data_IF_987077482853
#
_entry.id   IF_987077482853
#
_cell.length_a   1.000
_cell.length_b   1.000
_cell.length_c   1.000
_cell.angle_alpha   90.00
_cell.angle_beta   90.00
_cell.angle_gamma   90.00
#
_symmetry.space_group_name_H-M   'P 1'
#
loop_
_entity.id
_entity.type
_entity.pdbx_description
1 polymer ?
#
# COMPACT_ATOMS: atom_id res chain seq x y z
N UNK A 1 -6.32 24.80 -3.18
CA UNK A 1 -5.62 25.79 -3.76
C UNK A 1 -4.88 26.78 -2.81
N UNK A 2 -5.58 27.65 -1.82
CA UNK A 2 -5.06 28.80 -1.19
C UNK A 2 -4.08 28.23 0.33
N UNK A 3 -4.70 26.52 0.53
CA UNK A 3 -3.50 26.06 1.40
C UNK A 3 -2.13 25.96 1.40
N UNK A 4 -1.83 25.78 0.26
CA UNK A 4 -0.37 25.42 -0.48
C UNK A 4 0.10 26.75 -1.06
N UNK A 5 0.14 27.80 -0.62
CA UNK A 5 0.72 29.44 -0.95
C UNK A 5 2.40 29.26 0.35
N UNK A 6 3.05 29.52 -1.11
CA UNK A 6 4.66 29.95 -0.24
C UNK A 6 4.28 30.29 0.69
N UNK A 7 5.10 30.06 2.34
CA UNK A 7 5.18 30.63 3.27
C UNK A 7 5.64 32.23 2.71
N UNK A 8 6.47 32.31 2.06
CA UNK A 8 6.83 33.80 2.04
C UNK A 8 5.31 34.18 1.00
N UNK A 9 4.75 33.94 0.72
CA UNK A 9 3.35 34.87 0.23
C UNK A 9 2.64 35.09 1.07
N UNK A 10 2.80 34.28 2.56
CA UNK A 10 1.87 35.04 3.48
C UNK A 10 2.39 35.78 4.73
N UNK A 11 3.77 35.39 4.85
CA UNK A 11 4.82 36.04 5.73
C UNK A 11 4.53 37.67 6.08
N UNK A 12 4.37 38.40 7.14
CA UNK A 12 3.73 39.91 7.43
C UNK A 12 2.48 40.40 7.16
N UNK A 13 1.77 39.02 6.94
CA UNK A 13 0.12 39.77 5.98
C UNK A 13 -0.48 39.20 7.42
N UNK A 14 -1.77 39.59 8.04
CA UNK A 14 -3.09 38.59 8.86
C UNK A 14 -3.25 37.87 8.18
N UNK A 15 -2.81 37.31 7.03
CA UNK A 15 -3.37 35.97 6.94
C UNK A 15 -2.62 34.72 7.64
N UNK A 16 -0.78 35.19 7.66
CA UNK A 16 -0.16 34.41 8.24
C UNK A 16 -0.45 33.62 10.12
N UNK A 17 -1.90 34.41 10.50
CA UNK A 17 -1.76 34.09 11.65
C UNK A 17 -2.93 33.04 11.44
N UNK A 18 -3.86 33.05 10.27
CA UNK A 18 -4.61 31.86 10.24
C UNK A 18 -4.05 30.48 9.10
N UNK A 19 -3.00 31.13 8.51
CA UNK A 19 -2.48 29.85 7.69
C UNK A 19 -1.99 28.66 8.10
N UNK A 20 -1.19 28.85 9.68
CA UNK A 20 -0.76 27.74 10.64
C UNK A 20 -1.86 26.99 11.44
N UNK A 21 -2.81 27.39 12.07
CA UNK A 21 -4.07 26.61 12.51
C UNK A 21 -5.04 26.14 11.43
N UNK A 22 -4.82 26.94 10.22
CA UNK A 22 -5.29 25.65 9.36
C UNK A 22 -4.88 25.10 9.27
N UNK A 23 -3.44 24.84 8.35
CA UNK A 23 -2.55 24.13 8.29
C UNK A 23 -2.26 22.82 9.40
N UNK A 24 -2.93 22.63 11.04
CA UNK A 24 -2.82 21.72 11.96
C UNK A 24 -4.12 21.22 11.41
N UNK A 25 -4.94 21.73 11.07
CA UNK A 25 -6.30 21.20 11.51
C UNK A 25 -6.06 20.41 9.97
N UNK A 26 -6.26 20.53 8.74
CA UNK A 26 -6.03 19.70 7.25
C UNK A 26 -4.95 18.65 7.76
N UNK A 27 -3.87 18.87 8.46
CA UNK A 27 -3.24 17.60 8.77
C UNK A 27 -3.97 16.83 9.80
N UNK A 28 -4.85 17.41 10.60
CA UNK A 28 -5.54 16.28 11.92
C UNK A 28 -6.95 15.82 10.86
N UNK A 29 -7.23 16.29 9.97
CA UNK A 29 -8.85 15.84 9.18
C UNK A 29 -8.10 14.87 8.17
N UNK A 30 -6.84 14.66 7.68
CA UNK A 30 -5.89 13.68 7.00
C UNK A 30 -5.35 12.47 7.70
N UNK A 31 -5.03 12.93 8.81
CA UNK A 31 -4.84 11.85 9.84
C UNK A 31 -5.74 10.67 10.72
N UNK A 32 -6.48 11.97 11.30
CA UNK A 32 -7.96 11.05 11.58
C UNK A 32 -8.72 10.51 10.20
N UNK A 33 -8.67 10.54 9.24
CA UNK A 33 -9.47 9.77 8.35
C UNK A 33 -8.43 8.33 7.75
N UNK A 34 -7.43 8.57 8.25
CA UNK A 34 -5.90 7.13 7.78
C UNK A 34 -6.43 6.41 8.88
N UNK A 35 -6.59 7.17 10.56
CA UNK A 35 -6.84 5.94 11.71
C UNK A 35 -8.17 5.70 11.32
N UNK A 36 -9.31 6.72 11.09
CA UNK A 36 -10.94 5.81 10.64
C UNK A 36 -10.58 4.59 9.97
N UNK A 37 -10.07 4.97 8.60
CA UNK A 37 -10.55 4.06 7.66
C UNK A 37 -9.20 2.43 8.40
N UNK A 38 -8.30 3.26 9.09
CA UNK A 38 -7.66 1.25 9.90
C UNK A 38 -8.66 1.09 10.87
N UNK A 39 -9.34 2.13 11.48
CA UNK A 39 -10.18 1.50 12.43
C UNK A 39 -11.85 0.71 12.11
N UNK A 40 -11.83 1.16 10.96
CA UNK A 40 -12.84 0.18 9.75
C UNK A 40 -12.42 -0.76 9.11
N UNK A 41 -11.39 -0.70 8.44
CA UNK A 41 -10.91 -2.04 8.46
C UNK A 41 -10.73 -3.11 9.66
N UNK A 42 -10.00 -2.65 10.60
CA UNK A 42 -9.61 -3.73 11.78
C UNK A 42 -11.63 -4.26 12.11
N UNK A 43 -12.52 -3.54 11.88
CA UNK A 43 -13.73 -3.60 12.64
C UNK A 43 -14.53 -4.67 11.77
N UNK A 44 -14.17 -4.08 10.45
CA UNK A 44 -14.94 -4.87 9.40
C UNK A 44 -14.36 -6.20 8.12
N UNK A 45 -12.66 -5.94 7.95
CA UNK A 45 -12.23 -6.90 7.33
C UNK A 45 -11.06 -7.75 8.24
N UNK A 46 -11.11 -7.57 9.76
CA UNK A 46 -10.44 -8.62 10.41
C UNK A 46 -10.78 -9.61 10.35
N UNK A 47 -10.79 -10.41 9.30
CA UNK A 47 -11.35 -11.82 8.67
C UNK A 47 -10.32 -12.54 8.26
N UNK A 48 -9.66 -13.80 8.41
CA UNK A 48 -8.62 -14.31 7.42
C UNK A 48 -8.93 -14.49 6.08
N UNK A 49 -8.85 -13.34 5.04
CA UNK A 49 -9.75 -13.85 3.90
C UNK A 49 -8.39 -14.24 2.81
N UNK A 50 -8.53 -15.04 1.91
CA UNK A 50 -7.83 -15.50 0.73
C UNK A 50 -7.24 -13.84 0.04
N UNK A 51 -8.03 -13.27 -0.21
CA UNK A 51 -7.71 -11.97 -0.77
C UNK A 51 -7.23 -11.09 0.15
N UNK A 52 -6.94 -11.34 1.48
CA UNK A 52 -6.21 -10.54 2.21
C UNK A 52 -5.04 -10.77 2.62
N UNK A 53 -4.48 -12.22 2.56
CA UNK A 53 -3.42 -12.87 2.05
C UNK A 53 -2.83 -12.63 1.16
N UNK A 54 -3.14 -12.55 -0.47
CA UNK A 54 -2.92 -12.47 -1.75
C UNK A 54 -2.61 -10.77 -1.45
N UNK A 55 -3.22 -9.72 -0.90
CA UNK A 55 -2.66 -8.50 -0.71
C UNK A 55 -1.63 -8.03 0.14
N UNK A 56 -1.68 -8.92 1.33
CA UNK A 56 -0.09 -8.89 2.11
C UNK A 56 0.99 -9.25 1.30
N UNK A 57 0.63 -10.40 0.39
CA UNK A 57 1.73 -10.56 -0.38
C UNK A 57 2.08 -9.38 -1.36
N UNK A 58 0.83 -9.18 -2.08
CA UNK A 58 1.17 -8.06 -3.06
C UNK A 58 2.01 -7.07 -2.77
N UNK A 59 1.31 -6.56 -1.25
CA UNK A 59 1.97 -5.16 -1.16
C UNK A 59 3.46 -4.73 -0.97
N UNK A 60 4.28 -5.48 -1.04
CA UNK A 60 5.75 -5.47 -0.75
C UNK A 60 6.25 -5.12 -1.98
N UNK A 61 5.90 -6.28 -3.18
CA UNK A 61 6.29 -6.25 -4.61
C UNK A 61 5.82 -4.64 -5.40
N UNK A 62 4.66 -5.07 -5.16
CA UNK A 62 3.80 -3.44 -5.71
C UNK A 62 4.25 -2.70 -5.56
N UNK A 63 4.89 -2.35 -4.41
CA UNK A 63 5.40 -0.87 -3.61
C UNK A 63 6.53 -0.52 -4.16
N UNK A 64 7.45 -1.52 -4.61
CA UNK A 64 8.98 -1.93 -5.09
C UNK A 64 8.92 -0.96 -6.69
N UNK A 65 7.54 -1.55 -7.33
CA UNK A 65 7.26 -1.56 -8.30
C UNK A 65 6.87 -0.38 -9.44
N UNK A 66 5.78 -0.28 -8.17
CA UNK A 66 4.96 1.25 -8.75
C UNK A 66 6.04 2.55 -8.34
N UNK A 67 6.97 2.96 -7.75
CA UNK A 67 7.67 4.03 -7.14
C UNK A 67 9.07 4.32 -8.49
N UNK A 68 9.17 3.01 -9.13
CA UNK A 68 10.19 3.11 -10.01
C UNK A 68 9.74 3.29 -11.74
N UNK A 69 8.51 2.12 -11.79
CA UNK A 69 7.38 2.25 -12.61
C UNK A 69 7.12 4.29 -13.51
N UNK A 70 6.56 4.82 -11.94
CA UNK A 70 6.52 5.94 -11.96
C UNK A 70 7.41 6.73 -12.48
N UNK A 71 8.49 6.42 -12.10
CA UNK A 71 9.85 7.23 -12.46
C UNK A 71 10.10 7.14 -14.12
N UNK A 72 10.06 5.98 -14.65
CA UNK A 72 10.40 5.74 -15.57
C UNK A 72 9.51 6.39 -16.62
N UNK A 73 8.47 5.70 -16.54
CA UNK A 73 6.85 6.14 -17.07
C UNK A 73 6.90 7.56 -17.57
N UNK A 74 7.01 8.63 -16.38
CA UNK A 74 6.85 9.94 -16.64
C UNK A 74 8.13 10.47 -17.13
N UNK A 75 8.92 10.17 -17.64
CA UNK A 75 10.28 10.49 -17.55
C UNK A 75 10.25 9.68 -19.40
N UNK A 76 9.74 8.93 -19.46
CA UNK A 76 9.69 8.03 -20.96
C UNK A 76 8.12 8.93 -21.74
N UNK A 77 7.54 9.26 -21.11
CA UNK A 77 5.60 10.00 -21.38
C UNK A 77 6.54 11.52 -21.74
N UNK A 78 6.98 12.36 -20.90
CA UNK A 78 7.61 13.72 -21.32
C UNK A 78 7.62 14.39 -22.05
N UNK A 79 8.51 13.22 -23.52
CA UNK A 79 8.63 14.01 -24.57
C UNK A 79 7.54 14.07 -25.74
N UNK A 80 6.19 13.27 -25.03
CA UNK A 80 5.37 13.13 -26.10
C UNK A 80 4.21 14.69 -25.75
N UNK A 81 4.34 15.50 -25.48
CA UNK A 81 3.91 16.70 -25.10
C UNK A 81 2.00 16.74 -25.22
N UNK A 82 1.83 15.60 -24.46
CA UNK A 82 0.30 15.09 -24.43
C UNK A 82 -0.44 16.03 -23.21
N UNK A 83 -1.33 16.65 -23.26
CA UNK A 83 -2.61 17.24 -22.40
C UNK A 83 -2.27 16.40 -21.09
N UNK A 84 -2.28 17.41 -19.90
CA UNK A 84 -1.57 17.00 -18.89
C UNK A 84 -2.64 15.74 -17.97
N UNK A 85 -3.69 16.23 -17.99
CA UNK A 85 -5.02 14.99 -17.81
C UNK A 85 -4.88 14.04 -17.92
N UNK A 86 -4.30 14.15 -19.63
CA UNK A 86 -4.05 12.44 -20.12
C UNK A 86 -2.75 11.63 -20.09
N UNK A 87 -1.71 12.43 -19.73
CA UNK A 87 -0.43 12.25 -19.10
C UNK A 87 -0.91 11.02 -17.87
N UNK A 88 -1.29 12.25 -16.80
CA UNK A 88 -1.84 11.79 -15.60
C UNK A 88 -2.43 10.26 -15.74
N UNK A 89 -3.78 10.28 -16.46
CA UNK A 89 -4.65 8.93 -16.61
C UNK A 89 -3.83 7.80 -17.32
N UNK A 90 -2.76 8.26 -18.29
CA UNK A 90 -2.25 7.04 -18.55
C UNK A 90 -1.22 6.33 -17.57
N UNK A 91 -0.39 7.38 -16.36
CA UNK A 91 0.65 6.89 -15.84
C UNK A 91 -0.78 6.19 -14.71
N UNK A 92 -1.23 6.64 -14.37
CA UNK A 92 -2.15 5.65 -13.22
C UNK A 92 -2.20 4.51 -13.61
N UNK A 93 -3.01 4.12 -15.07
CA UNK A 93 -3.00 3.21 -15.63
C UNK A 93 -2.00 2.18 -15.97
N UNK A 94 -0.99 2.78 -16.07
CA UNK A 94 0.00 1.89 -16.56
C UNK A 94 0.64 1.45 -15.58
N UNK A 95 1.02 1.99 -14.68
CA UNK A 95 1.65 1.92 -13.02
C UNK A 95 1.00 0.88 -12.61
N UNK A 96 -0.41 0.83 -12.45
CA UNK A 96 -1.30 -0.04 -11.65
C UNK A 96 -0.65 -1.34 -11.98
N UNK A 97 -1.39 -1.65 -13.75
CA UNK A 97 -1.30 -2.73 -14.29
C UNK A 97 0.18 -3.16 -14.19
N UNK A 98 1.14 -2.39 -14.66
CA UNK A 98 2.67 -2.82 -14.64
C UNK A 98 3.13 -3.87 -13.41
N UNK A 99 2.45 -2.61 -12.46
CA UNK A 99 3.16 -2.87 -10.99
C UNK A 99 2.01 -4.42 -10.19
N UNK A 100 1.01 -4.60 -10.90
CA UNK A 100 0.70 -6.28 -10.08
C UNK A 100 0.69 -6.99 -11.23
N UNK A 101 1.11 -6.62 -12.93
CA UNK A 101 1.46 -7.54 -13.37
C UNK A 101 2.92 -8.15 -13.26
N UNK A 102 3.50 -7.20 -12.94
CA UNK A 102 5.01 -7.36 -12.33
C UNK A 102 5.19 -8.24 -10.79
N UNK A 103 4.08 -7.84 -10.02
CA UNK A 103 3.72 -8.88 -8.97
C UNK A 103 3.76 -10.23 -9.05
N UNK A 104 2.60 -10.34 -10.46
CA UNK A 104 2.07 -11.91 -10.60
C UNK A 104 3.54 -12.41 -11.68
N UNK A 105 4.41 -11.75 -12.07
CA UNK A 105 5.77 -12.48 -12.57
C UNK A 105 6.43 -13.11 -11.46
N UNK A 106 6.11 -12.22 -10.60
CA UNK A 106 7.51 -12.52 -9.61
C UNK A 106 7.04 -13.51 -8.39
N UNK A 107 5.71 -13.82 -8.47
CA UNK A 107 5.05 -14.19 -7.75
C UNK A 107 5.23 -16.53 -8.72
N UNK A 108 5.27 -15.96 -10.14
CA UNK A 108 5.79 -17.28 -10.77
C UNK A 108 6.89 -17.63 -10.75
N UNK A 109 7.82 -17.00 -10.40
CA UNK A 109 9.56 -17.12 -10.26
C UNK A 109 9.88 -17.44 -9.09
N UNK A 110 10.15 -18.37 -7.89
CA UNK A 110 10.58 -19.26 -7.02
C UNK A 110 11.45 -18.16 -6.63
N UNK A 111 12.76 -17.62 -7.36
CA UNK A 111 13.93 -17.61 -7.26
C UNK A 111 14.26 -15.97 -6.83
N UNK A 112 12.97 -15.10 -7.77
CA UNK A 112 12.25 -13.75 -6.84
C UNK A 112 11.65 -13.47 -5.58
N UNK A 113 11.12 -14.60 -5.41
CA UNK A 113 10.37 -14.37 -3.85
C UNK A 113 11.06 -13.73 -3.04
N UNK A 114 12.66 -14.58 -2.89
CA UNK A 114 13.06 -13.89 -1.15
C UNK A 114 13.59 -12.52 -1.64
N UNK A 115 13.85 -12.11 -3.08
CA UNK A 115 14.26 -10.65 -3.22
C UNK A 115 13.13 -9.60 -2.52
N UNK A 116 12.01 -10.18 -2.80
CA UNK A 116 10.64 -9.10 -3.04
C UNK A 116 9.62 -9.87 -1.47
N UNK A 117 10.58 -10.34 -0.54
CA UNK A 117 10.33 -10.29 0.60
C UNK A 117 9.21 -11.59 0.82
N UNK A 118 9.00 -12.54 -0.14
CA UNK A 118 7.63 -13.10 0.11
C UNK A 118 8.60 -14.82 0.16
N UNK A 119 8.01 -14.57 1.49
CA UNK A 119 8.15 -16.14 2.37
C UNK A 119 7.97 -17.48 1.63
N UNK A 120 9.00 -18.50 1.64
CA UNK A 120 8.69 -19.75 1.47
C UNK A 120 7.21 -19.96 1.96
N UNK A 121 6.90 -20.61 0.55
CA UNK A 121 5.13 -21.09 0.53
C UNK A 121 5.26 -21.99 1.85
N UNK A 122 4.57 -21.51 3.06
CA UNK A 122 4.90 -22.75 4.38
C UNK A 122 4.01 -23.75 4.08
N UNK A 123 4.36 -24.94 3.82
CA UNK A 123 4.11 -26.44 3.95
C UNK A 123 2.69 -26.39 4.14
N UNK A 124 1.54 -26.38 4.02
CA UNK A 124 0.81 -26.95 4.96
C UNK A 124 0.76 -27.35 6.37
N UNK A 125 0.51 -26.74 7.73
CA UNK A 125 1.15 -27.70 8.68
C UNK A 125 -0.33 -28.51 8.35
N UNK A 126 0.44 -30.15 8.31
CA UNK A 126 -0.65 -31.15 8.18
C UNK A 126 -1.42 -31.17 9.92
N UNK A 127 -2.52 -31.33 9.63
CA UNK A 127 -3.81 -31.56 11.16
C UNK A 127 -3.38 -33.01 11.67
N UNK A 128 -2.19 -33.27 11.81
CA UNK A 128 -2.07 -34.83 11.99
C UNK A 128 -0.97 -35.03 13.96
N UNK A 129 -0.97 -34.27 14.41
CA UNK A 129 -0.45 -34.35 15.37
C UNK A 129 -0.75 -33.72 16.98
N UNK A 130 -2.02 -34.13 16.95
CA UNK A 130 -3.14 -33.68 17.82
C UNK A 130 -4.03 -34.21 18.40
N UNK A 131 -4.18 -35.87 17.49
CA UNK A 131 -4.70 -37.06 18.47
C UNK A 131 -4.17 -38.08 18.88
N UNK A 132 -3.03 -38.05 19.24
CA UNK A 132 -2.18 -38.72 20.01
C UNK A 132 -1.09 -38.80 21.65
N UNK A 133 -2.19 -37.47 21.95
CA UNK A 133 -1.72 -37.01 23.19
C UNK A 133 -2.90 -37.04 24.56
N UNK A 134 -3.82 -37.45 23.98
CA UNK A 134 -5.65 -37.94 25.02
C UNK A 134 -5.65 -39.32 25.56
N UNK A 135 -4.69 -40.44 24.72
CA UNK A 135 -4.59 -41.83 25.47
C UNK A 135 -3.79 -41.88 26.37
N UNK A 136 -4.61 -41.18 28.00
CA UNK A 136 -3.52 -41.58 28.97
C UNK A 136 -4.00 -42.46 29.53
N UNK A 137 -3.32 -43.48 30.74
CA UNK A 137 -3.76 -44.65 31.30
C UNK A 137 -4.72 -44.02 32.41
N UNK A 138 -6.20 -44.43 32.38
CA UNK A 138 -7.13 -44.83 33.93
C UNK A 138 -6.83 -45.40 34.50
N UNK A 139 -6.91 -44.55 35.96
CA UNK A 139 -6.53 -44.94 37.36
C UNK A 139 -7.73 -45.85 37.90
N UNK A 140 -6.92 -47.05 38.65
CA UNK A 140 -8.16 -48.26 38.89
C UNK A 140 -8.34 -47.54 40.96
#
# INVERSE_FOLDING_TARGET
IWYALPDGAIRGTRWELLAYPMRALVALVCWSAIVAACGFARRHLDRDSPARRYLTEAMFPVYILHQTLIVVLAHALKPLHRPPGLEALLLVVLVTVLSFGGFEIVRRIPLLRPLFGLGPRARAASPAATTAGLAGPEPA
#
